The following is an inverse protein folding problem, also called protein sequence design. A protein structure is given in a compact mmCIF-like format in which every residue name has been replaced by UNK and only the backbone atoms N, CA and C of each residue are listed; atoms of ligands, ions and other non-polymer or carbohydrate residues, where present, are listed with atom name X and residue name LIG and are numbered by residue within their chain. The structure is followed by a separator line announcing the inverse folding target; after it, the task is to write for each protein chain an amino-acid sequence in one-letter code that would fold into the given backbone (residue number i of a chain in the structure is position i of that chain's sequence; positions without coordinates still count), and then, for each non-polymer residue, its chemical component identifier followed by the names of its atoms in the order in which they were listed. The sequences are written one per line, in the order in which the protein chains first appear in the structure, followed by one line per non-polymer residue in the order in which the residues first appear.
data_IF_029440106996
#
_entry.id   IF_029440106996
#
_cell.length_a   1.000
_cell.length_b   1.000
_cell.length_c   1.000
_cell.angle_alpha   90.00
_cell.angle_beta   90.00
_cell.angle_gamma   90.00
#
_symmetry.space_group_name_H-M   'P 1'
#
loop_
_entity.id
_entity.type
_entity.pdbx_description
1 polymer ?
#
# COMPACT_ATOMS: atom_id res chain seq x y z
N UNK A 1 -12.20 38.76 -11.03
CA UNK A 1 -12.40 38.69 -9.62
C UNK A 1 -13.54 37.67 -9.83
N UNK A 2 -13.30 37.13 -8.96
CA UNK A 2 -13.95 35.63 -8.74
C UNK A 2 -15.04 36.09 -7.60
N UNK A 3 -16.42 35.32 -8.33
CA UNK A 3 -17.78 35.92 -7.24
C UNK A 3 -17.96 34.39 -6.76
N UNK A 4 -17.82 34.34 -5.04
CA UNK A 4 -18.19 33.34 -3.93
C UNK A 4 -19.85 33.29 -4.03
N UNK A 5 -19.85 31.92 -4.12
CA UNK A 5 -21.41 31.35 -3.67
C UNK A 5 -21.68 31.09 -2.27
N UNK A 6 -23.03 31.80 -2.06
CA UNK A 6 -23.52 31.68 -0.57
C UNK A 6 -23.86 30.33 -0.20
N UNK A 7 -23.44 30.18 1.16
CA UNK A 7 -24.54 29.85 2.10
C UNK A 7 -24.24 28.26 2.41
N UNK A 8 -23.39 27.97 3.17
CA UNK A 8 -23.33 26.51 3.84
C UNK A 8 -22.44 26.88 5.75
N UNK A 9 -23.24 27.33 6.14
CA UNK A 9 -22.80 27.76 7.59
C UNK A 9 -21.68 26.49 8.70
N UNK A 10 -20.55 27.15 9.17
CA UNK A 10 -19.67 26.53 9.49
C UNK A 10 -19.80 25.64 10.52
N UNK A 11 -18.63 24.23 10.76
CA UNK A 11 -18.56 23.54 11.63
C UNK A 11 -17.25 23.53 12.21
N UNK A 12 -16.25 23.70 12.47
CA UNK A 12 -14.77 22.72 12.44
C UNK A 12 -13.66 23.04 11.82
N UNK A 13 -12.54 23.67 12.27
CA UNK A 13 -11.47 23.76 11.89
C UNK A 13 -10.43 22.17 10.75
N UNK A 14 -10.73 22.12 9.57
CA UNK A 14 -9.90 21.67 8.77
C UNK A 14 -8.71 22.95 8.01
N UNK A 15 -7.49 23.08 8.05
CA UNK A 15 -7.25 23.87 6.87
C UNK A 15 -7.09 23.81 5.46
N UNK A 16 -8.04 24.35 4.56
CA UNK A 16 -8.61 23.35 3.55
C UNK A 16 -7.78 23.01 2.59
N UNK A 17 -7.51 21.56 1.88
CA UNK A 17 -6.85 20.80 1.43
C UNK A 17 -6.99 21.27 0.07
N UNK A 18 -5.75 22.42 -0.53
CA UNK A 18 -6.13 22.29 -1.62
C UNK A 18 -5.78 21.68 -2.19
N UNK A 19 -6.06 21.56 -4.02
CA UNK A 19 -6.27 20.58 -4.91
C UNK A 19 -4.74 20.22 -5.01
N UNK A 20 -4.30 18.55 -4.88
CA UNK A 20 -2.94 18.91 -5.34
C UNK A 20 -2.30 18.36 -6.62
N UNK A 21 -3.83 18.51 -7.46
CA UNK A 21 -3.57 18.88 -8.69
C UNK A 21 -3.77 20.17 -9.30
N UNK A 22 -4.05 21.08 -8.29
CA UNK A 22 -4.33 22.54 -9.13
C UNK A 22 -5.77 22.50 -9.63
N UNK A 23 -6.28 22.08 -9.91
CA UNK A 23 -7.51 21.51 -11.17
C UNK A 23 -8.99 22.58 -10.28
N UNK A 24 -8.98 21.98 -9.01
CA UNK A 24 -10.67 22.62 -8.02
C UNK A 24 -9.45 23.23 -6.81
N UNK A 25 -10.76 24.30 -6.29
CA UNK A 25 -10.29 24.56 -4.80
C UNK A 25 -9.83 24.09 -4.13
N UNK A 26 -10.11 22.23 -3.63
CA UNK A 26 -9.88 21.06 -2.62
C UNK A 26 -11.39 20.61 -2.74
N UNK A 27 -12.92 21.20 -3.06
CA UNK A 27 -13.95 20.91 -3.00
C UNK A 27 -13.87 19.16 -3.41
N UNK A 28 -12.60 19.20 -5.10
CA UNK A 28 -12.98 17.70 -5.19
C UNK A 28 -13.98 17.59 -6.74
N UNK A 29 -14.38 19.12 -7.17
CA UNK A 29 -15.31 18.93 -8.31
C UNK A 29 -14.77 20.52 -8.93
N UNK A 30 -14.76 20.30 -10.33
CA UNK A 30 -14.13 21.60 -11.42
C UNK A 30 -15.32 22.02 -11.92
N UNK A 31 -15.34 23.70 -11.82
CA UNK A 31 -16.94 23.78 -12.46
C UNK A 31 -16.51 24.49 -13.94
N UNK A 32 -17.13 24.02 -14.97
CA UNK A 32 -17.13 24.38 -16.49
C UNK A 32 -18.03 25.79 -16.54
N UNK A 33 -17.52 26.37 -17.56
CA UNK A 33 -17.39 27.80 -18.27
C UNK A 33 -19.20 27.88 -18.77
N UNK A 34 -19.49 26.16 -18.59
CA UNK A 34 -21.26 26.09 -19.11
C UNK A 34 -22.21 25.96 -17.92
N UNK A 35 -21.64 26.47 -16.98
CA UNK A 35 -22.25 26.31 -15.04
C UNK A 35 -22.55 24.48 -14.66
N UNK A 36 -21.36 23.84 -15.63
CA UNK A 36 -21.94 22.57 -15.11
C UNK A 36 -20.59 22.14 -14.36
N UNK A 37 -20.85 20.85 -13.34
CA UNK A 37 -19.84 20.67 -12.70
C UNK A 37 -19.18 18.93 -12.57
N UNK A 38 -18.22 19.21 -12.77
CA UNK A 38 -17.47 17.38 -13.15
C UNK A 38 -16.65 17.05 -11.68
N UNK A 39 -16.38 15.90 -11.71
CA UNK A 39 -15.69 15.50 -10.61
C UNK A 39 -14.07 15.89 -10.81
N UNK A 40 -13.14 16.10 -9.99
CA UNK A 40 -11.90 16.96 -10.10
C UNK A 40 -10.84 15.16 -9.76
N UNK A 41 -10.41 15.02 -10.63
CA UNK A 41 -8.95 13.60 -10.35
C UNK A 41 -8.74 13.40 -9.47
N UNK A 42 -8.84 14.95 -8.23
CA UNK A 42 -8.15 14.53 -6.97
C UNK A 42 -9.44 14.29 -5.72
N UNK A 43 -10.56 13.91 -6.34
CA UNK A 43 -11.49 13.75 -5.73
C UNK A 43 -11.75 11.84 -5.04
N UNK A 44 -11.31 11.36 -6.23
CA UNK A 44 -11.06 9.81 -5.67
C UNK A 44 -9.90 9.72 -4.49
N UNK A 45 -8.93 10.57 -4.60
CA UNK A 45 -7.85 10.54 -3.55
C UNK A 45 -8.60 11.35 -2.49
N UNK A 46 -9.42 11.74 -2.43
CA UNK A 46 -10.24 12.84 -0.51
C UNK A 46 -11.07 11.93 -0.51
N UNK A 47 -11.67 10.66 -1.74
CA UNK A 47 -12.43 10.04 -1.05
C UNK A 47 -12.00 8.54 -0.48
N UNK A 48 -10.69 8.55 -0.66
CA UNK A 48 -9.40 7.78 -0.48
C UNK A 48 -8.72 8.23 1.27
N UNK A 49 -8.33 9.37 0.80
CA UNK A 49 -7.84 9.75 2.49
C UNK A 49 -9.27 9.51 3.51
N UNK A 50 -10.09 9.93 3.36
CA UNK A 50 -11.70 10.40 3.89
C UNK A 50 -11.60 8.92 4.62
N UNK A 51 -11.86 7.79 3.88
CA UNK A 51 -12.03 6.48 3.94
C UNK A 51 -10.88 6.13 4.74
N UNK A 52 -9.43 6.52 4.59
CA UNK A 52 -8.35 6.35 5.15
C UNK A 52 -7.98 6.70 6.34
N UNK A 53 -8.75 7.63 7.10
CA UNK A 53 -8.50 8.24 8.94
C UNK A 53 -8.60 7.36 9.36
N UNK A 54 -7.70 6.57 10.33
CA UNK A 54 -8.01 5.34 10.97
C UNK A 54 -7.49 4.41 10.61
N UNK A 55 -6.89 4.32 9.00
CA UNK A 55 -7.00 2.70 8.84
C UNK A 55 -5.31 2.38 8.33
N UNK A 56 -5.62 0.88 8.62
CA UNK A 56 -3.99 0.08 8.87
C UNK A 56 -2.79 0.88 9.70
N UNK A 57 -2.22 -0.07 9.97
CA UNK A 57 -1.29 0.28 11.71
C UNK A 57 -0.55 1.28 11.31
N UNK A 58 -0.60 1.99 9.93
CA UNK A 58 0.22 3.31 9.76
C UNK A 58 1.92 2.85 9.52
N UNK A 59 3.02 3.52 9.03
CA UNK A 59 4.01 3.32 9.64
C UNK A 59 4.63 2.98 10.68
N UNK A 60 5.11 1.57 11.20
CA UNK A 60 5.33 1.30 12.40
C UNK A 60 6.86 2.48 13.09
N UNK A 61 6.58 3.09 14.20
CA UNK A 61 7.28 3.57 14.78
C UNK A 61 9.10 3.53 14.06
N UNK A 62 9.31 2.21 14.01
CA UNK A 62 10.72 1.67 14.14
C UNK A 62 11.13 1.91 12.72
N UNK A 63 10.44 2.30 12.02
CA UNK A 63 10.32 2.57 9.95
C UNK A 63 10.67 4.00 9.83
N UNK A 64 9.74 5.30 10.61
CA UNK A 64 9.85 6.41 10.30
C UNK A 64 10.57 6.83 9.53
N UNK A 65 12.25 6.53 10.28
CA UNK A 65 13.37 7.11 10.26
C UNK A 65 13.97 6.42 8.88
N UNK A 66 13.26 5.43 7.89
CA UNK A 66 13.85 4.53 7.06
C UNK A 66 14.43 6.01 6.04
N UNK A 67 15.66 5.74 5.18
CA UNK A 67 15.88 6.71 4.15
C UNK A 67 17.03 5.81 3.11
N UNK A 68 17.07 6.41 2.27
CA UNK A 68 17.97 5.90 1.14
C UNK A 68 19.21 5.58 1.28
N UNK A 69 19.78 7.08 2.29
CA UNK A 69 21.47 6.88 2.91
C UNK A 69 21.44 6.66 4.68
N UNK A 70 20.67 5.87 4.78
CA UNK A 70 20.44 5.33 6.28
C UNK A 70 20.57 3.84 6.60
N UNK A 71 21.43 3.11 7.41
CA UNK A 71 21.67 1.72 7.77
C UNK A 71 19.91 1.08 7.86
N UNK A 72 19.56 0.31 7.81
CA UNK A 72 20.15 -0.98 6.53
C UNK A 72 20.24 -0.66 4.98
N UNK A 73 19.26 0.51 4.43
CA UNK A 73 19.24 0.47 3.08
C UNK A 73 20.50 0.95 2.07
N UNK A 74 21.40 1.60 2.82
CA UNK A 74 22.40 2.06 2.16
C UNK A 74 23.22 1.21 1.81
N UNK A 75 23.16 0.26 2.65
CA UNK A 75 24.46 -1.31 2.29
C UNK A 75 23.74 -2.24 1.81
N UNK A 76 22.59 -2.44 1.03
CA UNK A 76 21.83 -2.77 0.47
C UNK A 76 22.40 -2.81 -1.20
N UNK A 77 22.76 -3.67 -2.05
CA UNK A 77 23.29 -3.27 -3.33
C UNK A 77 22.61 -2.51 -4.53
N UNK A 78 23.69 -1.73 -4.88
CA UNK A 78 23.00 -0.48 -5.61
C UNK A 78 22.22 -1.29 -6.57
N UNK A 79 22.47 -2.52 -7.27
CA UNK A 79 21.59 -3.15 -8.29
C UNK A 79 20.15 -3.01 -7.79
N UNK A 80 20.38 -3.58 -6.67
CA UNK A 80 18.74 -3.48 -6.16
C UNK A 80 17.84 -2.06 -5.74
N UNK A 81 18.81 -1.34 -5.38
CA UNK A 81 18.37 0.09 -4.74
C UNK A 81 17.98 1.16 -6.33
N UNK A 82 18.99 0.53 -7.22
CA UNK A 82 18.68 1.27 -8.64
C UNK A 82 16.67 1.30 -8.86
N UNK A 83 16.45 0.37 -9.58
CA UNK A 83 15.00 0.18 -9.22
C UNK A 83 14.00 0.73 -8.55
N UNK A 84 14.23 0.28 -7.37
CA UNK A 84 13.44 0.63 -5.68
C UNK A 84 13.20 2.74 -6.02
N UNK A 85 14.80 2.97 -6.02
CA UNK A 85 14.85 4.76 -6.35
C UNK A 85 14.25 5.17 -7.43
N UNK A 86 14.17 4.42 -8.67
CA UNK A 86 13.18 4.64 -10.02
C UNK A 86 11.87 5.14 -9.46
N UNK A 87 11.16 3.76 -8.61
CA UNK A 87 10.01 3.34 -8.40
C UNK A 87 9.05 4.34 -7.55
N UNK A 88 10.22 5.00 -6.61
CA UNK A 88 10.10 5.66 -5.48
C UNK A 88 9.54 7.01 -5.72
N UNK A 89 10.51 7.56 -7.09
CA UNK A 89 10.48 8.94 -7.65
C UNK A 89 9.37 8.96 -8.46
N UNK A 90 8.51 7.62 -8.99
CA UNK A 90 7.54 8.01 -9.80
C UNK A 90 6.53 7.40 -8.75
N UNK A 91 6.49 7.74 -7.72
CA UNK A 91 5.85 6.57 -6.93
C UNK A 91 4.04 7.06 -7.12
N UNK A 92 4.30 8.05 -7.66
CA UNK A 92 2.70 8.04 -7.38
C UNK A 92 2.09 7.81 -8.80
N UNK A 93 2.83 8.04 -9.46
CA UNK A 93 2.20 7.38 -11.18
C UNK A 93 2.35 5.94 -11.16
N UNK A 94 3.19 5.35 -10.58
CA UNK A 94 3.33 4.04 -10.41
C UNK A 94 2.19 3.21 -9.51
N UNK A 95 1.90 3.98 -8.16
CA UNK A 95 0.10 3.52 -7.74
C UNK A 95 -0.41 4.02 -8.20
N UNK A 96 -0.74 4.65 -9.10
CA UNK A 96 -2.05 5.07 -9.77
C UNK A 96 -2.72 4.30 -10.76
N UNK A 97 -1.35 3.56 -11.29
CA UNK A 97 -1.29 2.96 -12.40
C UNK A 97 -1.07 1.27 -12.02
N UNK A 98 -1.78 1.02 -10.53
CA UNK A 98 -1.17 -0.66 -10.12
C UNK A 98 0.03 -0.79 -9.93
N UNK A 99 0.84 -0.37 -10.41
CA UNK A 99 2.20 -1.28 -10.07
C UNK A 99 2.40 -1.27 -8.51
N UNK A 100 3.19 -2.13 -8.69
CA UNK A 100 3.90 -2.67 -7.17
C UNK A 100 5.15 -2.70 -7.15
N UNK A 101 5.69 -3.41 -6.11
CA UNK A 101 6.76 -4.00 -6.14
C UNK A 101 6.97 -5.21 -5.07
N UNK A 102 7.74 -6.42 -5.23
CA UNK A 102 8.13 -7.41 -4.30
C UNK A 102 9.20 -7.78 -4.10
N UNK A 103 9.85 -7.71 -2.87
CA UNK A 103 11.21 -8.27 -2.83
C UNK A 103 11.55 -9.43 -1.92
N UNK A 104 11.97 -10.53 -1.81
CA UNK A 104 12.09 -11.69 -2.01
C UNK A 104 13.43 -11.97 -1.16
N UNK A 105 14.09 -12.57 -0.41
CA UNK A 105 15.14 -13.32 -0.02
C UNK A 105 15.51 -13.42 1.63
N UNK A 106 16.40 -13.92 1.85
CA UNK A 106 16.68 -14.08 3.30
C UNK A 106 16.06 -13.51 4.85
N UNK A 107 16.08 -13.87 5.33
CA UNK A 107 15.91 -12.75 6.95
C UNK A 107 16.58 -11.55 6.93
N UNK A 108 16.39 -10.40 7.11
CA UNK A 108 17.20 -9.98 8.14
C UNK A 108 17.84 -8.58 7.01
N UNK A 109 17.75 -8.94 5.59
CA UNK A 109 18.01 -8.29 4.29
C UNK A 109 17.82 -7.32 4.15
N UNK A 110 16.84 -6.52 4.72
CA UNK A 110 16.44 -5.23 4.43
C UNK A 110 15.00 -4.83 3.69
N UNK A 111 14.49 -6.14 3.29
CA UNK A 111 13.59 -6.33 2.26
C UNK A 111 12.34 -5.64 2.90
N UNK A 112 11.87 -5.67 4.38
CA UNK A 112 10.66 -4.48 4.72
C UNK A 112 11.33 -2.43 4.68
N UNK A 113 12.70 -2.86 5.07
CA UNK A 113 12.78 -1.51 4.76
C UNK A 113 12.59 -0.40 3.47
N UNK A 114 13.15 -1.26 2.62
CA UNK A 114 12.89 -1.02 0.96
C UNK A 114 11.33 -0.91 0.86
N UNK A 115 10.03 -1.94 1.49
CA UNK A 115 9.40 -1.90 1.27
C UNK A 115 8.25 -0.50 2.23
N UNK A 116 9.22 -0.22 3.44
CA UNK A 116 8.37 1.07 3.70
C UNK A 116 8.95 2.34 3.10
N UNK A 117 10.37 2.29 2.17
CA UNK A 117 10.31 3.48 1.45
C UNK A 117 9.39 3.52 0.42
N UNK A 118 8.79 2.46 -0.20
CA UNK A 118 7.71 2.64 -0.67
C UNK A 118 6.25 3.41 -0.44
N UNK A 119 5.80 2.69 1.21
CA UNK A 119 4.82 3.14 1.45
C UNK A 119 5.00 4.70 1.75
N UNK A 120 6.14 5.21 2.40
CA UNK A 120 6.45 6.17 3.14
C UNK A 120 6.23 7.12 1.67
N UNK A 121 6.83 7.30 0.73
CA UNK A 121 6.98 7.65 -0.04
C UNK A 121 5.40 7.77 -0.94
N UNK A 122 5.10 6.49 -1.19
CA UNK A 122 3.00 6.93 -1.48
C UNK A 122 2.36 7.84 -1.08
N UNK A 123 2.70 7.41 1.11
CA UNK A 123 1.83 8.76 1.79
C UNK A 123 2.20 10.16 1.39
N UNK A 124 3.40 10.45 1.81
CA UNK A 124 4.07 11.70 1.10
C UNK A 124 3.54 12.08 0.19
N UNK A 125 3.09 11.39 -1.03
CA UNK A 125 2.60 11.55 -2.40
C UNK A 125 1.32 11.96 -2.19
N UNK A 126 0.31 11.57 -1.35
CA UNK A 126 -0.72 12.10 -1.22
C UNK A 126 -1.47 10.52 -1.10
N UNK A 127 -1.19 9.49 -1.38
CA UNK A 127 -2.15 8.21 -1.39
C UNK A 127 -2.34 7.30 -0.16
N UNK A 128 -3.53 7.00 0.14
CA UNK A 128 -4.00 6.09 1.28
C UNK A 128 -2.98 4.85 1.30
N UNK A 129 -1.90 4.27 2.53
CA UNK A 129 -1.32 3.73 2.41
C UNK A 129 -2.36 2.15 3.48
N UNK A 130 -2.39 0.99 3.50
CA UNK A 130 -2.50 0.04 4.39
C UNK A 130 -1.12 -1.04 4.58
N UNK A 131 -0.93 -0.85 5.71
CA UNK A 131 0.44 -1.61 6.28
C UNK A 131 0.53 -2.82 7.14
N UNK A 132 0.48 -4.16 7.13
CA UNK A 132 0.31 -4.99 7.27
C UNK A 132 1.45 -6.39 7.48
N UNK A 133 1.94 -6.73 8.65
CA UNK A 133 2.12 -8.18 8.18
C UNK A 133 1.28 -9.37 8.50
N UNK A 134 1.47 -9.94 7.38
CA UNK A 134 -0.12 -11.45 6.80
C UNK A 134 -0.44 -11.91 8.14
N UNK A 135 0.81 -12.42 8.62
CA UNK A 135 0.31 -13.14 9.85
C UNK A 135 -0.59 -12.31 10.94
N UNK A 136 -0.63 -11.03 11.07
CA UNK A 136 -1.49 -9.84 11.93
C UNK A 136 -2.29 -9.84 10.88
N UNK A 137 -2.42 -9.66 9.58
CA UNK A 137 -3.58 -9.78 9.10
C UNK A 137 -4.75 -10.74 9.21
N UNK A 138 -4.20 -11.81 8.89
CA UNK A 138 -5.05 -13.31 9.25
C UNK A 138 -5.56 -13.09 10.28
N UNK A 139 -5.08 -12.82 11.48
CA UNK A 139 -5.56 -12.95 12.48
C UNK A 139 -6.63 -12.00 13.27
N UNK A 140 -6.67 -10.47 12.62
CA UNK A 140 -7.68 -9.83 12.49
C UNK A 140 -8.71 -9.83 11.68
N UNK A 141 -8.86 -10.87 10.50
CA UNK A 141 -9.66 -11.45 9.87
C UNK A 141 -10.34 -12.54 10.75
N UNK A 142 -9.63 -13.42 11.17
CA UNK A 142 -10.19 -14.38 11.66
C UNK A 142 -10.87 -13.83 13.39
N UNK A 143 -10.45 -12.72 13.65
CA UNK A 143 -11.32 -12.30 15.27
C UNK A 143 -12.39 -11.35 14.61
N UNK A 144 -11.92 -11.06 13.34
CA UNK A 144 -13.69 -10.37 12.92
C UNK A 144 -14.67 -11.25 12.75
N UNK A 145 -14.14 -12.93 12.71
CA UNK A 145 -15.73 -14.12 12.38
C UNK A 145 -16.00 -13.93 14.15
N UNK A 146 -15.06 -13.72 15.17
CA UNK A 146 -15.29 -14.61 16.43
C UNK A 146 -16.54 -13.45 17.05
N UNK A 147 -16.40 -12.39 16.54
CA UNK A 147 -17.14 -11.00 16.99
C UNK A 147 -18.12 -11.17 16.58
N UNK A 148 -18.78 -12.29 15.60
CA UNK A 148 -20.90 -12.28 15.31
C UNK A 148 -21.18 -11.11 14.10
N UNK A 149 -20.00 -10.25 14.21
CA UNK A 149 -20.72 -9.32 13.43
C UNK A 149 -20.12 -8.78 11.82
N UNK A 150 -20.81 -9.82 11.22
CA UNK A 150 -20.23 -10.16 9.52
C UNK A 150 -20.28 -8.51 9.06
N UNK A 151 -20.40 -7.32 9.18
CA UNK A 151 -19.83 -6.16 8.89
C UNK A 151 -18.46 -5.72 8.99
N UNK A 152 -17.84 -6.04 9.75
CA UNK A 152 -16.84 -6.12 10.83
C UNK A 152 -15.71 -6.61 9.63
N UNK A 153 -15.96 -7.98 9.13
CA UNK A 153 -15.67 -8.78 8.12
C UNK A 153 -15.23 -7.75 7.20
N UNK A 154 -16.52 -7.30 6.51
CA UNK A 154 -16.79 -6.49 4.99
C UNK A 154 -16.24 -5.06 5.01
N UNK A 155 -16.09 -4.53 6.20
CA UNK A 155 -15.46 -3.64 6.22
C UNK A 155 -13.75 -3.48 6.27
N UNK A 156 -13.14 -4.23 6.78
CA UNK A 156 -11.82 -4.65 6.67
C UNK A 156 -11.58 -4.90 5.39
N UNK A 157 -12.42 -6.36 4.48
CA UNK A 157 -11.84 -6.32 3.23
C UNK A 157 -12.04 -5.22 2.44
N UNK A 158 -12.97 -4.67 2.15
CA UNK A 158 -13.08 -3.50 1.84
C UNK A 158 -12.21 -2.12 2.11
N UNK A 159 -11.46 -2.14 2.87
CA UNK A 159 -10.99 -1.74 3.00
C UNK A 159 -9.02 -1.90 2.79
N UNK A 160 -9.14 -3.44 2.57
CA UNK A 160 -7.91 -3.80 2.26
C UNK A 160 -7.81 -3.53 0.66
N UNK A 161 -8.81 -3.45 -0.01
CA UNK A 161 -9.27 -3.85 -1.47
C UNK A 161 -9.33 -2.08 -1.86
N UNK A 162 -9.48 -1.43 -1.12
CA UNK A 162 -9.82 0.22 -1.57
C UNK A 162 -8.82 1.41 -1.51
N UNK A 163 -7.62 0.78 -0.33
CA UNK A 163 -6.36 1.71 -0.05
C UNK A 163 -5.78 1.46 -2.02
N UNK A 164 -5.21 3.01 -1.79
CA UNK A 164 -4.58 3.19 -3.00
C UNK A 164 -3.12 2.11 -2.60
N UNK A 165 -2.47 2.13 -1.79
CA UNK A 165 -1.50 0.89 -1.87
C UNK A 165 -1.33 -0.08 -0.69
N UNK A 166 -1.72 -1.15 -0.82
CA UNK A 166 -1.65 -2.25 0.14
C UNK A 166 0.12 -2.80 0.29
N UNK A 167 0.70 -2.78 1.72
CA UNK A 167 1.56 -3.23 2.09
C UNK A 167 1.66 -4.53 3.16
N UNK A 168 1.61 -5.40 2.04
CA UNK A 168 1.26 -7.04 2.79
C UNK A 168 3.72 -7.26 3.23
N UNK A 169 3.71 -7.34 4.36
CA UNK A 169 5.52 -7.60 4.94
C UNK A 169 5.03 -9.02 5.66
N UNK A 170 5.87 -9.96 4.82
CA UNK A 170 6.43 -11.34 5.52
C UNK A 170 5.17 -11.84 4.78
N UNK A 171 5.13 -12.31 3.47
CA UNK A 171 4.02 -12.79 2.92
C UNK A 171 5.04 -14.52 2.65
N UNK A 172 4.02 -15.46 3.41
CA UNK A 172 4.87 -17.00 2.91
C UNK A 172 5.00 -17.09 4.49
N UNK A 173 5.17 -16.64 5.36
CA UNK A 173 5.50 -16.89 6.97
C UNK A 173 4.52 -17.52 7.69
N UNK A 174 2.71 -17.16 7.41
CA UNK A 174 1.82 -17.98 8.14
C UNK A 174 1.69 -19.78 7.61
N UNK A 175 1.02 -20.46 8.42
CA UNK A 175 0.79 -21.58 8.28
C UNK A 175 -0.15 -21.46 7.47
N UNK A 176 0.44 -22.46 6.23
CA UNK A 176 -1.05 -22.85 5.13
C UNK A 176 -2.15 -23.80 5.91
N UNK A 177 -3.33 -22.92 5.24
CA UNK A 177 -4.83 -23.74 5.33
C UNK A 177 -5.10 -23.13 4.19
N UNK A 178 -6.34 -23.66 3.66
CA UNK A 178 -7.26 -23.53 2.71
C UNK A 178 -8.11 -22.34 3.08
N UNK A 179 -8.47 -21.86 4.22
CA UNK A 179 -8.66 -20.64 4.66
C UNK A 179 -8.05 -19.65 4.55
N UNK A 180 -6.79 -19.38 4.73
CA UNK A 180 -5.57 -18.31 4.36
C UNK A 180 -5.63 -18.41 2.96
N UNK A 181 -5.67 -19.45 2.45
CA UNK A 181 -5.27 -19.21 0.89
C UNK A 181 -6.55 -18.55 0.31
N UNK A 182 -7.52 -18.91 0.38
CA UNK A 182 -9.12 -18.75 0.35
C UNK A 182 -8.94 -16.92 0.76
N UNK A 183 -8.41 -16.62 2.05
CA UNK A 183 -8.21 -14.78 2.08
C UNK A 183 -7.15 -14.54 1.26
N UNK A 184 -5.74 -14.60 1.25
CA UNK A 184 -5.27 -14.28 0.29
C UNK A 184 -5.69 -14.27 -1.22
N UNK A 185 -6.38 -14.84 -1.46
CA UNK A 185 -6.37 -14.60 -2.81
C UNK A 185 -7.28 -13.80 -3.37
N UNK A 186 -7.97 -13.58 -2.16
CA UNK A 186 -9.57 -12.79 -2.26
C UNK A 186 -9.25 -11.77 -2.57
N UNK A 187 -8.14 -10.81 -1.22
CA UNK A 187 -7.80 -9.88 -1.30
C UNK A 187 -6.94 -9.45 -2.55
N UNK A 188 -5.70 -10.34 -2.85
CA UNK A 188 -5.22 -10.35 -3.74
C UNK A 188 -5.72 -9.74 -5.34
N UNK A 189 -6.97 -11.03 -5.57
CA UNK A 189 -7.69 -10.80 -6.72
C UNK A 189 -8.24 -9.71 -6.86
N UNK A 190 -9.22 -9.30 -5.73
CA UNK A 190 -10.09 -8.09 -5.38
C UNK A 190 -8.75 -6.98 -6.10
N UNK A 191 -7.69 -6.54 -5.71
CA UNK A 191 -7.07 -5.21 -6.16
C UNK A 191 -6.54 -5.67 -7.36
N UNK A 192 -6.22 -7.03 -8.01
CA UNK A 192 -5.67 -7.23 -9.11
C UNK A 192 -6.83 -6.48 -10.21
N UNK A 193 -8.00 -6.89 -10.20
CA UNK A 193 -9.39 -6.88 -10.89
C UNK A 193 -9.74 -5.06 -10.48
N UNK A 194 -9.24 -4.34 -9.43
CA UNK A 194 -9.36 -2.98 -9.80
C UNK A 194 -8.00 -2.06 -9.67
N UNK A 195 -7.11 -2.88 -10.49
CA UNK A 195 -5.57 -2.19 -10.69
C UNK A 195 -5.10 -1.32 -9.78
N UNK A 196 -5.14 -1.97 -8.39
CA UNK A 196 -4.55 -1.85 -7.16
C UNK A 196 -3.33 -1.84 -6.75
N UNK A 197 -2.58 -0.79 -6.41
CA UNK A 197 -0.80 -1.64 -6.12
C UNK A 197 -0.95 -2.09 -4.67
N UNK A 198 0.00 -2.83 -5.01
CA UNK A 198 0.33 -3.56 -3.58
C UNK A 198 2.02 -3.43 -3.79
N UNK A 199 2.94 -3.62 -2.61
CA UNK A 199 4.03 -4.18 -1.64
C UNK A 199 4.27 -5.25 -0.86
N UNK A 200 5.07 -6.38 -1.47
CA UNK A 200 5.21 -7.33 -0.51
C UNK A 200 6.63 -8.19 -0.20
N UNK A 201 6.70 -7.68 0.82
CA UNK A 201 7.70 -8.47 1.24
C UNK A 201 7.70 -10.16 1.78
N UNK A 202 8.64 -10.78 1.04
CA UNK A 202 8.67 -12.37 1.41
C UNK A 202 10.09 -12.88 1.46
N UNK A 203 10.17 -14.40 3.06
CA UNK A 203 11.69 -14.84 3.23
C UNK A 203 11.68 -15.96 2.14
N UNK A 204 10.35 -16.16 1.19
CA UNK A 204 10.90 -17.21 -0.15
C UNK A 204 11.16 -17.07 -1.58
N UNK A 205 12.21 -17.22 -1.77
CA UNK A 205 12.69 -16.92 -2.96
C UNK A 205 12.31 -17.63 -4.34
N UNK A 206 12.28 -18.73 -4.09
CA UNK A 206 11.63 -20.22 -4.86
C UNK A 206 10.43 -19.84 -5.08
N UNK A 207 9.89 -19.67 -6.42
CA UNK A 207 8.42 -19.23 -6.91
C UNK A 207 7.94 -20.60 -6.77
N UNK A 208 8.47 -21.42 -6.99
CA UNK A 208 7.20 -22.77 -6.96
C UNK A 208 7.12 -23.10 -5.45
N UNK A 209 8.16 -22.98 -4.44
CA UNK A 209 7.83 -23.26 -2.86
C UNK A 209 7.10 -21.80 -3.07
N UNK A 210 6.83 -20.45 -3.13
CA UNK A 210 5.60 -19.98 -3.13
C UNK A 210 4.20 -20.25 -3.46
N UNK A 211 4.32 -20.63 -4.53
CA UNK A 211 3.14 -21.24 -5.42
C UNK A 211 2.36 -22.15 -4.47
N UNK A 212 3.21 -22.69 -4.19
CA UNK A 212 2.88 -24.12 -2.40
C UNK A 212 2.24 -23.01 -2.07
N UNK A 213 2.96 -22.30 -0.99
CA UNK A 213 3.04 -22.09 0.10
C UNK A 213 1.50 -21.04 0.21
N UNK A 214 1.48 -20.19 -0.88
CA UNK A 214 0.10 -19.09 -0.98
C UNK A 214 -0.70 -19.22 -2.00
N UNK A 215 -0.16 -19.79 -2.68
CA UNK A 215 -1.23 -20.63 -3.91
C UNK A 215 -1.11 -19.87 -5.51
N UNK A 216 -1.09 -20.89 -6.20
CA UNK A 216 -0.56 -20.67 -7.63
C UNK A 216 -1.33 -19.47 -8.43
N UNK A 217 -2.51 -18.92 -7.96
CA UNK A 217 -3.59 -17.91 -8.55
C UNK A 217 -2.38 -16.76 -7.86
N UNK A 218 -2.68 -16.64 -6.70
CA UNK A 218 -2.58 -15.52 -5.87
C UNK A 218 -0.91 -14.87 -6.58
N UNK A 219 0.41 -16.20 -6.33
CA UNK A 219 1.58 -15.42 -6.68
C UNK A 219 1.37 -15.10 -8.55
N UNK A 220 0.31 -15.10 -9.16
CA UNK A 220 0.27 -14.75 -10.65
C UNK A 220 -0.81 -13.31 -10.79
N UNK A 221 -0.86 -13.13 -9.75
CA UNK A 221 -1.62 -11.58 -9.57
C UNK A 221 -0.83 -10.76 -8.79
N UNK A 222 -0.11 -11.15 -8.22
CA UNK A 222 1.09 -10.69 -7.49
C UNK A 222 2.25 -10.46 -8.91
N UNK A 223 2.42 -11.48 -9.28
CA UNK A 223 3.44 -11.13 -10.45
C UNK A 223 2.72 -9.97 -11.41
N UNK A 224 1.84 -9.94 -11.80
CA UNK A 224 1.36 -9.10 -12.89
C UNK A 224 1.33 -7.76 -12.31
N UNK A 225 0.72 -7.76 -10.74
CA UNK A 225 0.75 -6.06 -10.53
C UNK A 225 2.37 -5.90 -10.29
N UNK A 226 3.25 -6.40 -9.49
CA UNK A 226 4.71 -6.39 -9.01
C UNK A 226 5.50 -6.46 -10.41
N UNK A 227 5.71 -7.52 -11.20
CA UNK A 227 6.43 -8.00 -11.83
C UNK A 227 6.95 -9.00 -11.10
N UNK A 228 7.86 -9.65 -11.18
CA UNK A 228 8.77 -10.75 -10.78
C UNK A 228 9.62 -10.16 -9.49
N UNK A 229 9.91 -11.01 -8.31
CA UNK A 229 10.44 -11.12 -7.13
C UNK A 229 11.65 -10.05 -7.40
N UNK A 230 12.33 -8.98 -6.87
CA UNK A 230 13.29 -8.26 -6.67
C UNK A 230 14.27 -8.98 -5.26
N UNK A 231 15.19 -10.00 -5.93
CA UNK A 231 15.90 -10.39 -4.93
C UNK A 231 17.18 -9.92 -3.91
N UNK A 232 16.50 -9.46 -2.35
CA UNK A 232 17.30 -8.63 -1.27
C UNK A 232 18.42 -9.81 -1.07
N UNK A 233 19.39 -10.49 -1.63
CA UNK A 233 20.35 -10.66 -0.71
C UNK A 233 21.61 -10.24 0.07
N UNK A 234 21.85 -11.00 1.50
CA UNK A 234 22.92 -10.06 2.14
C UNK A 234 23.05 -11.05 3.72
N UNK A 235 23.72 -10.21 3.97
CA UNK A 235 24.02 -10.51 5.53
C UNK A 235 22.74 -10.05 6.60
N UNK A 236 22.08 -10.76 7.04
CA UNK A 236 21.60 -10.46 8.16
C UNK A 236 22.27 -8.92 8.70
N UNK A 237 21.73 -7.87 8.19
CA UNK A 237 21.61 -6.39 8.66
C UNK A 237 21.36 -6.00 9.96
N UNK A 238 20.49 -6.98 11.09
CA UNK A 238 20.24 -7.18 12.30
C UNK A 238 21.11 -7.50 13.43
N UNK A 239 22.01 -8.29 12.46
CA UNK A 239 23.15 -8.96 13.83
C UNK A 239 24.54 -7.85 13.21
N UNK A 240 24.60 -7.48 12.05
CA UNK A 240 25.19 -6.54 11.97
C UNK A 240 25.55 -5.17 12.65
N UNK A 241 26.10 -5.48 13.88
CA UNK A 241 25.88 -4.20 15.01
C UNK A 241 26.75 -2.66 14.10
N UNK A 242 26.71 -1.56 14.37
CA UNK A 242 27.24 -0.24 14.10
C UNK A 242 28.35 -0.39 13.85
#
# INVERSE_FOLDING_TARGET
MLRSVPGLEESGDDRAATCPLGVCDGSGWVLRADDTTEPCGCRERMIGRARSRGMGTGIPKRFRGVSFDRRPVCDIDPFILRPVRTFVEQVGVNVDAGRGLWFAGDVGTGKTSLAMLVSQAAERSGRSVAIYPVTRLLAEIKDTYERDTGASYMSLFRRLCSVDLLHLDDLGAEKRTDWVLEQLYSIVNERWQDERSIVVTSNILDLDQLREQVGARTVSRLAEICGGPLPVMGQDLRTSGP
#
